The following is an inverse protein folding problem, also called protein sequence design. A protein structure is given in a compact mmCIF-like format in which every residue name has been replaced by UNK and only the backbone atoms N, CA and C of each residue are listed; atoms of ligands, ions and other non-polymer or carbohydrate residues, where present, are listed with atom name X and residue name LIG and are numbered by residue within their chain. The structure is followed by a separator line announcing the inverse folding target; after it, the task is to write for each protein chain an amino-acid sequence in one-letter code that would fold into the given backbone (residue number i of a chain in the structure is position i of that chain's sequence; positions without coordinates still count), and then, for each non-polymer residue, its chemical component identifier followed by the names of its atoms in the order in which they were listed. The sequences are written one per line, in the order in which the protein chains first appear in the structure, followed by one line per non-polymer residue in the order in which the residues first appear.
data_IF_789035148490
#
_entry.id   IF_789035148490
#
_cell.length_a   1.000
_cell.length_b   1.000
_cell.length_c   1.000
_cell.angle_alpha   90.00
_cell.angle_beta   90.00
_cell.angle_gamma   90.00
#
_symmetry.space_group_name_H-M   'P 1'
#
loop_
_entity.id
_entity.type
_entity.pdbx_description
1 polymer ?
#
# COMPACT_ATOMS: atom_id res chain seq x y z
N UNK A 1 -1.09 1.29 21.71
CA UNK A 1 0.12 1.12 21.11
C UNK A 1 -0.57 2.56 19.79
N UNK A 2 0.66 2.74 19.12
CA UNK A 2 0.98 4.00 18.48
C UNK A 2 0.55 3.80 17.61
N UNK A 3 -0.74 4.55 16.50
CA UNK A 3 -1.15 3.88 15.11
C UNK A 3 0.04 3.88 14.06
N UNK A 4 1.19 4.90 14.03
CA UNK A 4 2.01 4.98 13.18
C UNK A 4 3.00 3.63 13.49
N UNK A 5 3.12 3.31 14.53
CA UNK A 5 4.29 2.12 14.61
C UNK A 5 3.53 0.72 14.26
N UNK A 6 1.91 0.63 14.14
CA UNK A 6 0.83 -0.59 13.84
C UNK A 6 1.26 -0.52 12.04
N UNK A 7 1.23 0.68 11.35
CA UNK A 7 1.74 0.84 10.55
C UNK A 7 2.78 0.03 9.95
N UNK A 8 4.15 0.46 10.46
CA UNK A 8 4.96 0.11 10.13
C UNK A 8 5.54 -1.40 10.55
N UNK A 9 4.78 -1.48 11.46
CA UNK A 9 5.08 -3.26 11.52
C UNK A 9 3.93 -4.41 10.98
N UNK A 10 2.84 -3.75 10.72
CA UNK A 10 2.63 -4.06 9.44
C UNK A 10 3.10 -3.91 8.24
N UNK A 11 3.01 -3.04 7.60
CA UNK A 11 4.40 -2.75 6.21
C UNK A 11 6.01 -4.02 6.03
N UNK A 12 5.90 -4.07 7.71
CA UNK A 12 7.40 -5.02 7.53
C UNK A 12 6.96 -6.73 7.70
N UNK A 13 5.36 -6.92 8.22
CA UNK A 13 4.70 -7.87 7.82
C UNK A 13 4.79 -8.63 6.41
N UNK A 14 4.32 -7.41 5.52
CA UNK A 14 4.50 -7.55 4.02
C UNK A 14 5.96 -8.39 3.55
N UNK A 15 7.04 -8.20 3.81
CA UNK A 15 8.39 -8.30 3.63
C UNK A 15 8.69 -9.51 4.61
N UNK A 16 8.37 -9.45 6.01
CA UNK A 16 8.96 -10.85 6.90
C UNK A 16 8.08 -11.96 6.21
N UNK A 17 6.69 -11.63 6.35
CA UNK A 17 5.63 -12.56 6.17
C UNK A 17 5.03 -12.92 5.05
N UNK A 18 5.02 -12.19 4.29
CA UNK A 18 4.03 -12.82 2.67
C UNK A 18 5.28 -12.78 1.68
N UNK A 19 6.18 -12.28 1.65
CA UNK A 19 7.06 -12.35 0.90
C UNK A 19 8.40 -13.64 1.00
N UNK A 20 8.40 -13.68 2.48
CA UNK A 20 8.62 -15.09 2.84
C UNK A 20 8.29 -16.62 2.33
N UNK A 21 6.82 -16.01 2.85
CA UNK A 21 6.00 -17.20 2.34
C UNK A 21 6.24 -17.92 0.83
N UNK A 22 5.77 -16.58 0.20
CA UNK A 22 6.05 -16.46 -1.60
C UNK A 22 7.36 -16.88 -2.16
N UNK A 23 8.47 -17.06 -1.11
CA UNK A 23 9.68 -17.55 -1.14
C UNK A 23 10.12 -16.09 -2.42
N UNK A 24 10.17 -15.01 -2.13
CA UNK A 24 10.30 -13.86 -2.80
C UNK A 24 10.84 -12.61 -1.70
N UNK A 25 12.13 -12.26 -2.35
CA UNK A 25 12.50 -11.37 -0.95
C UNK A 25 11.59 -9.58 -1.78
N UNK A 26 11.45 -9.13 -0.75
CA UNK A 26 10.86 -7.86 -0.99
C UNK A 26 11.48 -6.73 -0.20
N UNK A 27 11.10 -5.42 -0.68
CA UNK A 27 11.68 -3.95 -0.03
C UNK A 27 10.97 -3.08 -0.44
N UNK A 28 11.24 -1.77 0.14
CA UNK A 28 10.24 -0.85 -0.05
C UNK A 28 10.77 0.00 -2.05
N UNK A 29 10.78 -0.84 -1.98
CA UNK A 29 10.85 -0.73 -4.18
C UNK A 29 9.96 -0.49 -5.10
N UNK A 30 9.92 0.25 -6.04
CA UNK A 30 8.65 -0.20 -7.03
C UNK A 30 8.74 -1.46 -7.42
N UNK A 31 9.56 -2.11 -7.46
CA UNK A 31 9.59 -3.60 -7.88
C UNK A 31 8.84 -4.64 -7.13
N UNK A 32 9.26 -3.93 -5.68
CA UNK A 32 8.21 -5.19 -4.73
C UNK A 32 6.71 -3.99 -4.52
N UNK A 33 6.43 -3.41 -5.02
CA UNK A 33 5.07 -2.93 -5.31
C UNK A 33 4.41 -3.48 -6.68
N UNK A 34 5.57 -3.67 -7.83
CA UNK A 34 4.89 -4.29 -8.71
C UNK A 34 4.36 -5.65 -8.41
N UNK A 35 5.10 -6.30 -7.14
CA UNK A 35 5.10 -7.93 -6.89
C UNK A 35 3.81 -7.74 -6.04
N UNK A 36 3.42 -6.49 -5.18
CA UNK A 36 2.62 -6.56 -4.37
C UNK A 36 0.78 -6.62 -5.16
N UNK A 37 1.18 -5.88 -6.43
CA UNK A 37 -0.26 -5.34 -7.14
C UNK A 37 -0.33 -6.87 -8.07
N UNK A 38 0.53 -7.58 -8.02
CA UNK A 38 0.54 -8.66 -9.05
C UNK A 38 -0.03 -9.75 -7.73
N UNK A 39 0.18 -9.83 -6.67
CA UNK A 39 -0.11 -10.37 -5.65
C UNK A 39 -1.36 -10.41 -5.34
N UNK A 40 -2.32 -9.21 -5.16
CA UNK A 40 -3.64 -8.52 -5.24
C UNK A 40 -4.50 -9.50 -6.22
N UNK A 41 -3.91 -9.68 -7.43
CA UNK A 41 -4.14 -9.63 -8.51
C UNK A 41 -4.75 -11.30 -8.60
N UNK A 42 -3.58 -11.72 -8.17
CA UNK A 42 -3.93 -13.33 -7.89
C UNK A 42 -4.76 -14.20 -7.09
N UNK A 43 -4.38 -13.37 -5.79
CA UNK A 43 -5.37 -13.95 -4.37
C UNK A 43 -6.96 -12.79 -4.17
N UNK A 44 -7.03 -12.23 -4.61
CA UNK A 44 -8.18 -11.24 -3.97
C UNK A 44 -9.42 -12.15 -4.62
N UNK A 45 -9.95 -12.87 -5.34
CA UNK A 45 -10.95 -13.72 -5.48
C UNK A 45 -11.05 -14.81 -4.45
N UNK A 46 -10.11 -14.79 -3.64
CA UNK A 46 -9.90 -16.03 -2.54
C UNK A 46 -10.26 -15.39 -1.15
N UNK A 47 -10.05 -13.91 -1.07
CA UNK A 47 -10.33 -13.15 -0.06
C UNK A 47 -12.28 -12.99 0.30
N UNK A 48 -12.01 -13.58 1.56
CA UNK A 48 -13.49 -13.42 2.30
C UNK A 48 -13.66 -11.82 2.66
N UNK A 49 -14.77 -11.42 3.42
CA UNK A 49 -14.79 -9.46 3.44
C UNK A 49 -13.94 -9.41 5.21
N UNK A 50 -13.99 -10.40 5.49
CA UNK A 50 -12.81 -10.08 6.51
C UNK A 50 -11.16 -10.36 6.07
N UNK A 51 -11.08 -10.74 5.32
CA UNK A 51 -9.33 -11.20 4.82
C UNK A 51 -9.32 -9.94 4.05
N UNK A 52 -10.18 -9.18 3.53
CA UNK A 52 -10.12 -7.74 2.58
C UNK A 52 -9.57 -7.05 3.38
N UNK A 53 -10.78 -6.84 4.70
CA UNK A 53 -10.10 -5.55 5.94
C UNK A 53 -8.82 -6.19 6.02
N UNK A 54 -8.90 -7.00 6.78
CA UNK A 54 -7.27 -7.19 7.17
C UNK A 54 -6.01 -7.33 6.15
N UNK A 55 -6.00 -7.85 5.02
CA UNK A 55 -5.18 -7.28 3.99
C UNK A 55 -4.80 -5.83 3.69
N UNK A 56 -6.05 -5.32 3.86
CA UNK A 56 -6.46 -3.55 3.57
C UNK A 56 -5.13 -2.87 4.35
N UNK A 57 -5.72 -3.15 5.58
CA UNK A 57 -4.43 -2.86 6.35
C UNK A 57 -2.99 -3.31 6.48
N UNK A 58 -2.68 -4.35 5.98
CA UNK A 58 -1.37 -4.81 6.18
C UNK A 58 -0.40 -4.19 4.42
N UNK A 59 -1.48 -4.54 3.33
CA UNK A 59 -1.22 -4.03 2.28
C UNK A 59 -1.02 -2.85 2.01
N UNK A 60 -1.69 -2.19 2.60
CA UNK A 60 -1.77 -1.10 2.40
C UNK A 60 -0.20 -0.23 3.32
N UNK A 61 -0.25 -0.42 4.14
CA UNK A 61 0.68 0.00 4.98
C UNK A 61 1.91 -0.27 4.63
N UNK A 62 2.09 -1.21 3.74
CA UNK A 62 3.49 -1.22 2.98
C UNK A 62 3.19 -0.30 1.62
N UNK A 63 2.20 -0.54 0.95
CA UNK A 63 2.10 0.75 -0.34
C UNK A 63 2.34 1.87 0.40
N UNK A 64 2.00 2.34 1.30
CA UNK A 64 2.41 4.07 2.16
C UNK A 64 3.61 4.03 2.61
N UNK A 65 4.75 2.98 3.04
CA UNK A 65 5.82 3.26 3.15
C UNK A 65 6.83 2.63 2.12
N UNK A 66 6.54 2.13 0.81
CA UNK A 66 6.89 2.28 -0.31
C UNK A 66 7.17 4.04 -0.95
N UNK A 67 5.75 4.25 -0.75
CA UNK A 67 5.21 5.37 -0.95
C UNK A 67 6.11 6.84 -0.57
N UNK A 68 5.56 6.91 0.96
CA UNK A 68 6.53 7.60 1.75
C UNK A 68 8.33 7.53 1.91
N UNK A 69 9.04 6.69 1.36
CA UNK A 69 10.22 6.43 1.16
C UNK A 69 11.05 6.96 0.19
N UNK A 70 10.03 6.34 -0.57
CA UNK A 70 10.77 6.83 -2.13
C UNK A 70 10.26 8.38 -3.14
N UNK A 71 9.00 8.85 -2.40
CA UNK A 71 8.58 10.16 -3.03
C UNK A 71 9.00 11.17 -1.84
N UNK A 72 8.36 11.00 -0.48
CA UNK A 72 8.51 11.83 0.51
C UNK A 72 7.09 11.66 0.98
N UNK A 73 6.80 13.22 1.82
CA UNK A 73 5.48 13.21 2.45
C UNK A 73 5.54 12.45 4.10
N UNK A 74 4.62 13.04 4.95
CA UNK A 74 4.41 12.38 5.59
C UNK A 74 2.73 11.92 6.06
N UNK A 75 3.09 10.51 7.08
CA UNK A 75 1.45 9.85 7.14
C UNK A 75 1.09 10.96 8.29
N UNK A 76 -0.26 11.00 7.57
CA UNK A 76 -1.11 12.10 8.73
C UNK A 76 -2.82 11.57 8.62
N UNK A 77 -3.51 11.77 9.79
CA UNK A 77 -4.81 10.86 9.79
C UNK A 77 -5.37 12.34 9.35
N UNK A 78 -7.03 12.34 8.80
CA UNK A 78 -7.62 12.76 8.06
C UNK A 78 -8.73 12.34 8.11
N UNK A 79 -10.00 13.27 7.56
CA UNK A 79 -11.17 13.02 7.07
C UNK A 79 -11.24 11.22 5.96
N UNK A 80 -10.37 11.64 5.63
CA UNK A 80 -10.42 10.33 4.35
C UNK A 80 -9.96 9.06 4.90
N UNK A 81 -9.37 9.19 6.45
CA UNK A 81 -8.21 8.02 7.09
C UNK A 81 -6.67 8.40 6.88
N UNK A 82 -6.05 7.61 7.02
CA UNK A 82 -4.76 7.80 7.05
C UNK A 82 -4.41 7.72 5.63
N UNK A 83 -3.61 9.03 5.09
CA UNK A 83 -2.46 9.33 3.87
C UNK A 83 -1.50 9.49 3.93
N UNK A 84 -0.11 9.44 2.89
CA UNK A 84 0.89 10.06 2.77
C UNK A 84 0.30 11.68 2.06
N UNK A 85 0.71 12.79 3.00
CA UNK A 85 0.64 13.96 2.62
C UNK A 85 1.90 14.58 2.39
N UNK A 86 2.11 14.99 0.73
CA UNK A 86 3.18 15.66 0.46
C UNK A 86 3.05 17.20 0.37
N UNK A 87 2.07 18.33 0.45
CA UNK A 87 1.75 19.25 0.58
C UNK A 87 0.18 19.44 0.60
N UNK A 88 -0.31 20.91 0.87
CA UNK A 88 -1.52 21.13 1.15
C UNK A 88 -2.97 20.62 -0.17
N UNK A 89 -2.04 20.02 -1.33
CA UNK A 89 -2.93 20.26 -2.40
C UNK A 89 -2.59 18.51 -2.72
N UNK A 90 -1.67 18.36 -2.36
CA UNK A 90 -1.19 16.68 -2.64
C UNK A 90 -0.83 15.74 -1.65
N UNK A 91 -1.88 14.53 -1.97
CA UNK A 91 -2.09 13.65 -1.00
C UNK A 91 -2.73 12.39 -1.17
N UNK A 92 -2.32 11.20 -0.89
CA UNK A 92 -2.60 9.92 -1.10
C UNK A 92 -2.88 9.13 -0.16
N UNK A 93 -4.01 8.19 -0.76
CA UNK A 93 -4.50 7.34 0.85
C UNK A 93 -4.30 5.77 0.14
N UNK A 94 -3.11 4.86 0.56
CA UNK A 94 -2.78 4.16 0.33
C UNK A 94 -3.57 2.82 0.85
N UNK A 95 -4.10 3.42 1.91
CA UNK A 95 -5.68 1.90 2.52
C UNK A 95 -6.76 2.02 1.65
N UNK A 96 -7.38 3.58 1.05
CA UNK A 96 -8.59 3.14 0.32
C UNK A 96 -7.99 2.94 -1.09
N UNK A 97 -6.79 3.03 -1.61
CA UNK A 97 -6.65 2.76 -2.71
C UNK A 97 -6.56 0.98 -2.70
N UNK A 98 -5.68 0.33 -1.76
CA UNK A 98 -5.51 -1.23 -1.85
C UNK A 98 -6.65 -1.84 -1.49
N UNK A 99 -7.76 -1.51 -0.78
CA UNK A 99 -8.48 -2.00 -0.75
C UNK A 99 -9.73 -1.91 -2.22
N UNK A 100 -9.72 -0.67 -2.44
CA UNK A 100 -10.54 -0.71 -4.23
C UNK A 100 -8.93 -1.65 -4.86
N UNK A 101 -8.03 -1.76 -5.61
CA UNK A 101 -7.69 -2.94 -6.00
C UNK A 101 -8.38 -4.45 -5.20
N UNK A 102 -8.27 -4.62 -4.09
CA UNK A 102 -8.73 -6.09 -3.57
C UNK A 102 -10.24 -5.94 -3.78
N UNK A 103 -11.10 -5.21 -4.26
CA UNK A 103 -12.25 -5.65 -4.55
C UNK A 103 -12.75 -5.11 -5.83
N UNK A 104 -11.73 -4.47 -7.01
CA UNK A 104 -12.43 -4.26 -8.07
C UNK A 104 -11.40 -4.80 -9.06
N UNK A 105 -10.08 -5.03 -8.90
CA UNK A 105 -9.30 -5.81 -9.88
C UNK A 105 -7.97 -4.42 -10.21
N UNK A 106 -7.75 -4.47 -11.58
CA UNK A 106 -6.69 -4.14 -12.00
C UNK A 106 -7.28 -2.54 -12.76
N UNK A 107 -8.04 -2.06 -12.12
CA UNK A 107 -8.84 -0.64 -12.55
C UNK A 107 -8.34 -0.18 -11.33
N UNK A 108 -8.53 -0.20 -9.98
CA UNK A 108 -7.58 0.56 -9.11
C UNK A 108 -6.56 -0.57 -8.96
N UNK A 109 -5.51 -0.61 -9.38
CA UNK A 109 -4.34 -1.07 -9.59
C UNK A 109 -3.63 -0.04 -8.87
N UNK A 110 -2.42 -0.37 -7.79
CA UNK A 110 -2.24 0.10 -7.06
C UNK A 110 -0.28 -0.04 -7.79
N UNK A 111 -0.09 -0.24 -8.41
CA UNK A 111 1.28 0.23 -9.09
C UNK A 111 1.11 1.20 -10.14
N UNK A 112 0.06 1.15 -10.27
CA UNK A 112 -0.76 2.27 -12.13
C UNK A 112 -0.94 3.87 -10.55
N UNK A 113 -1.03 3.93 -9.53
CA UNK A 113 -1.21 4.64 -8.67
C UNK A 113 0.36 5.46 -8.18
N UNK A 114 1.23 3.94 -7.49
CA UNK A 114 2.50 4.18 -7.46
C UNK A 114 3.53 5.34 -8.66
N UNK A 115 3.32 4.65 -9.47
CA UNK A 115 4.19 4.99 -10.96
C UNK A 115 3.41 6.75 -11.35
N UNK A 116 2.39 6.90 -11.06
CA UNK A 116 1.66 7.92 -11.35
C UNK A 116 2.14 9.56 -10.20
N UNK A 117 2.13 9.25 -8.89
CA UNK A 117 3.03 9.98 -7.97
C UNK A 117 3.62 11.00 -8.48
N UNK A 118 5.16 10.65 -9.38
CA UNK A 118 6.32 11.72 -9.69
C UNK A 118 5.96 12.31 -11.18
N UNK A 119 4.54 11.80 -11.81
CA UNK A 119 4.23 12.52 -12.84
C UNK A 119 2.94 13.51 -12.49
N UNK A 120 2.15 12.89 -11.42
CA UNK A 120 1.72 14.33 -10.72
C UNK A 120 1.69 15.18 -9.58
N UNK A 121 2.57 15.04 -8.76
CA UNK A 121 3.14 15.64 -7.84
C UNK A 121 4.32 16.14 -8.07
N UNK A 122 5.37 15.92 -8.99
CA UNK A 122 6.48 16.69 -9.43
C UNK A 122 7.42 15.84 -8.03
N UNK A 123 7.13 14.81 -7.95
CA UNK A 123 8.56 14.19 -7.15
C UNK A 123 9.56 13.17 -7.49
#
# INVERSE_FOLDING_TARGET
MNQLKAIEENAELVINGVGRMCGVQLDYDEKSVEWLDGYIKRNRKDFDEKTVEKMTNILGSFLGECIRRNFGGEWKISENGFGIIFDSKNAVYPFAKTEKHLRNGSEDSIVGLYKMIPVVFNK
#
